data_IF_315352227216
#
_entry.id   IF_315352227216
#
_cell.length_a   1.000
_cell.length_b   1.000
_cell.length_c   1.000
_cell.angle_alpha   90.00
_cell.angle_beta   90.00
_cell.angle_gamma   90.00
#
_symmetry.space_group_name_H-M   'P 1'
#
loop_
_entity.id
_entity.type
_entity.pdbx_description
1 polymer ?
#
# COMPACT_ATOMS: atom_id res chain seq x y z
N UNK A 1 2.16 6.32 21.54
CA UNK A 1 3.22 6.90 23.11
C UNK A 1 3.30 5.62 23.80
N UNK A 2 1.75 5.61 24.51
CA UNK A 2 2.02 4.41 25.26
C UNK A 2 3.70 2.96 25.78
N UNK A 3 3.53 2.36 24.17
CA UNK A 3 4.91 1.80 24.54
C UNK A 3 6.37 1.83 24.66
N UNK A 4 6.59 2.65 24.31
CA UNK A 4 8.19 3.87 24.51
C UNK A 4 8.19 3.90 25.67
N UNK A 5 7.29 4.66 26.45
CA UNK A 5 7.20 5.15 28.05
C UNK A 5 6.92 4.03 28.88
N UNK A 6 6.59 2.67 28.33
CA UNK A 6 7.05 1.32 29.04
C UNK A 6 8.25 0.95 28.87
N UNK A 7 8.90 1.20 27.98
CA UNK A 7 10.49 0.84 27.92
C UNK A 7 10.01 -0.62 27.35
N UNK A 8 8.81 -0.92 25.83
CA UNK A 8 8.93 -2.28 25.39
C UNK A 8 9.14 -2.61 24.20
N UNK A 9 10.16 -3.93 24.63
CA UNK A 9 11.09 -3.98 23.23
C UNK A 9 10.30 -4.17 21.91
N UNK A 10 11.26 -3.81 20.52
CA UNK A 10 10.78 -3.86 19.41
C UNK A 10 9.95 -5.21 19.13
N UNK A 11 10.97 -6.34 19.82
CA UNK A 11 10.55 -7.86 19.35
C UNK A 11 8.94 -7.80 20.47
N UNK A 12 8.58 -7.36 21.28
CA UNK A 12 7.18 -7.17 21.98
C UNK A 12 6.02 -6.13 21.08
N UNK A 13 6.19 -5.29 20.39
CA UNK A 13 6.03 -4.39 19.48
C UNK A 13 5.10 -4.86 18.19
N UNK A 14 6.22 -5.71 18.07
CA UNK A 14 5.88 -6.73 16.38
C UNK A 14 5.36 -7.76 16.99
N UNK A 15 5.39 -8.30 18.10
CA UNK A 15 4.34 -9.44 18.52
C UNK A 15 2.57 -8.84 18.67
N UNK A 16 2.59 -7.37 19.40
CA UNK A 16 1.33 -7.21 19.41
C UNK A 16 0.54 -6.80 17.84
N UNK A 17 1.56 -6.42 17.42
CA UNK A 17 1.13 -5.84 15.76
C UNK A 17 0.36 -6.96 15.03
N UNK A 18 1.25 -8.19 14.69
CA UNK A 18 1.23 -9.14 14.72
C UNK A 18 -0.42 -9.65 14.86
N UNK A 19 -0.62 -9.75 16.43
CA UNK A 19 -1.87 -10.19 16.54
C UNK A 19 -3.17 -9.25 16.83
N UNK A 20 -2.61 -7.81 16.13
CA UNK A 20 -3.91 -7.16 15.50
C UNK A 20 -3.98 -6.99 14.30
N UNK A 21 -3.30 -7.12 13.45
CA UNK A 21 -3.23 -7.83 12.23
C UNK A 21 -4.06 -8.91 11.74
N UNK A 22 -3.61 -10.42 12.53
CA UNK A 22 -4.20 -11.63 12.32
C UNK A 22 -5.68 -11.59 13.17
N UNK A 23 -6.42 -10.33 14.09
CA UNK A 23 -7.52 -10.39 14.45
C UNK A 23 -8.50 -9.55 13.38
N UNK A 24 -8.02 -7.98 12.80
CA UNK A 24 -8.43 -7.91 12.13
C UNK A 24 -9.27 -8.45 11.12
N UNK A 25 -8.50 -8.92 10.69
CA UNK A 25 -8.59 -9.84 9.34
C UNK A 25 -9.01 -11.52 9.36
N UNK A 26 -9.65 -11.30 10.81
CA UNK A 26 -10.50 -12.63 11.26
C UNK A 26 -10.09 -13.60 11.20
N UNK A 27 -8.70 -13.97 11.91
CA UNK A 27 -7.58 -15.01 11.67
C UNK A 27 -8.06 -15.57 10.68
N UNK A 28 -7.62 -15.41 9.29
CA UNK A 28 -8.39 -15.79 8.10
C UNK A 28 -7.11 -15.44 7.24
N UNK A 29 -6.59 -15.80 6.29
CA UNK A 29 -6.10 -15.35 4.65
C UNK A 29 -6.90 -14.26 4.39
N UNK A 30 -6.03 -13.08 3.85
CA UNK A 30 -6.91 -12.04 3.22
C UNK A 30 -7.01 -12.71 1.48
N UNK A 31 -5.73 -13.38 0.89
CA UNK A 31 -5.94 -13.74 -0.17
C UNK A 31 -7.75 -14.84 -0.60
N UNK A 32 -7.29 -15.93 0.95
CA UNK A 32 -7.78 -17.19 0.40
C UNK A 32 -8.88 -17.53 1.46
N UNK A 33 -8.76 -16.78 2.53
CA UNK A 33 -9.70 -17.35 3.20
C UNK A 33 -9.59 -18.24 4.01
N UNK A 34 -8.00 -18.92 3.88
CA UNK A 34 -7.91 -20.20 5.28
C UNK A 34 -7.36 -19.93 5.79
N UNK A 35 -7.56 -20.53 7.26
CA UNK A 35 -7.43 -19.99 8.44
C UNK A 35 -6.47 -21.18 9.09
N UNK A 36 -5.43 -21.88 8.12
CA UNK A 36 -4.29 -23.00 8.37
C UNK A 36 -3.19 -21.90 8.37
N UNK A 37 -2.38 -22.36 9.55
CA UNK A 37 -1.10 -21.41 9.83
C UNK A 37 -0.56 -20.21 9.23
N UNK A 38 -1.78 -19.34 9.54
CA UNK A 38 -1.94 -18.12 9.86
C UNK A 38 -0.54 -16.89 10.25
N UNK A 39 -0.35 -16.32 9.26
CA UNK A 39 0.47 -15.18 9.67
C UNK A 39 0.74 -14.11 9.26
N UNK A 40 0.95 -12.58 10.05
CA UNK A 40 1.14 -11.62 9.83
C UNK A 40 2.28 -10.95 8.89
N UNK A 41 1.94 -10.48 7.65
CA UNK A 41 2.52 -10.43 6.71
C UNK A 41 3.04 -8.73 6.72
N UNK A 42 3.97 -8.22 6.51
CA UNK A 42 4.23 -6.75 6.04
C UNK A 42 4.32 -6.70 4.75
N UNK A 43 3.56 -5.70 4.30
CA UNK A 43 3.03 -5.39 2.70
C UNK A 43 4.80 -4.76 2.01
N UNK A 44 5.11 -3.83 2.56
CA UNK A 44 6.74 -2.94 2.64
C UNK A 44 7.13 -3.55 3.41
N UNK A 45 8.47 -4.00 3.37
CA UNK A 45 9.46 -4.71 3.93
C UNK A 45 10.03 -4.15 5.24
N UNK A 46 9.95 -4.46 6.51
CA UNK A 46 10.68 -3.38 7.67
C UNK A 46 11.93 -3.59 7.62
N UNK A 47 12.68 -4.07 6.79
CA UNK A 47 14.02 -3.70 6.32
C UNK A 47 14.37 -2.62 5.62
N UNK A 48 13.38 -2.59 4.46
CA UNK A 48 13.51 -1.32 3.58
C UNK A 48 12.80 -0.12 4.09
N UNK A 49 11.67 -0.28 4.86
CA UNK A 49 11.41 1.41 5.54
C UNK A 49 10.98 0.78 7.53
N UNK A 50 11.81 0.74 8.05
CA UNK A 50 11.35 0.58 8.95
C UNK A 50 10.78 1.41 10.00
N UNK A 51 10.30 2.82 9.49
CA UNK A 51 9.49 3.38 9.93
C UNK A 51 7.92 2.98 9.76
N UNK A 52 7.88 2.60 8.81
CA UNK A 52 6.44 1.92 8.50
C UNK A 52 6.28 0.62 9.48
N UNK A 53 7.02 -0.14 10.03
CA UNK A 53 6.94 -1.63 10.73
C UNK A 53 6.24 -1.82 11.20
N UNK A 54 5.29 -0.56 11.95
CA UNK A 54 4.01 -1.09 12.86
C UNK A 54 2.76 -0.33 12.22
N UNK A 55 2.90 0.31 11.38
CA UNK A 55 1.82 0.33 10.40
C UNK A 55 0.22 -0.21 9.82
N UNK A 56 -0.98 0.44 10.73
CA UNK A 56 -1.96 -1.10 10.58
C UNK A 56 -2.00 -2.08 9.10
N UNK A 57 -2.15 -0.77 8.04
CA UNK A 57 -2.54 -0.64 7.05
C UNK A 57 -0.84 -1.22 5.97
N UNK A 58 0.67 -1.43 6.88
CA UNK A 58 1.51 -2.34 6.06
C UNK A 58 1.23 -3.70 6.73
N UNK A 59 0.12 -4.20 6.89
CA UNK A 59 0.49 -5.48 7.39
C UNK A 59 -0.94 -6.39 6.81
N UNK A 60 -0.82 -7.52 6.20
CA UNK A 60 -1.97 -8.52 5.85
C UNK A 60 -1.50 -9.78 6.26
N UNK A 61 -3.08 -10.71 6.56
CA UNK A 61 -3.04 -11.79 7.28
C UNK A 61 -2.96 -12.70 5.92
N UNK A 62 -1.94 -13.74 5.62
CA UNK A 62 -1.34 -15.05 5.17
C UNK A 62 -1.51 -15.89 5.55
N UNK A 63 -2.12 -17.19 5.12
CA UNK A 63 -2.07 -18.60 5.34
C UNK A 63 -0.53 -18.67 4.73
N UNK A 64 0.17 -20.23 5.37
CA UNK A 64 1.08 -20.71 5.13
C UNK A 64 2.03 -20.60 3.41
N UNK A 65 0.90 -21.32 3.01
CA UNK A 65 1.04 -20.92 1.67
C UNK A 65 1.04 -20.10 0.32
N UNK A 66 0.37 -18.91 1.00
CA UNK A 66 0.08 -17.56 0.27
C UNK A 66 1.34 -16.98 0.24
N UNK A 67 2.21 -17.06 1.78
CA UNK A 67 3.09 -16.32 2.25
C UNK A 67 3.86 -16.69 1.42
N UNK A 68 4.44 -18.37 1.49
CA UNK A 68 5.32 -18.68 0.51
C UNK A 68 5.54 -18.62 -0.79
N UNK A 69 4.33 -18.10 -1.21
CA UNK A 69 3.96 -17.41 -3.12
C UNK A 69 4.24 -16.08 -2.91
N UNK A 70 4.24 -15.21 -1.94
CA UNK A 70 4.65 -14.10 -2.29
C UNK A 70 6.12 -13.89 -1.68
N UNK A 71 6.85 -14.81 -0.92
CA UNK A 71 8.13 -14.78 -1.16
C UNK A 71 8.91 -15.55 -1.98
N UNK A 72 8.29 -16.37 -3.14
CA UNK A 72 8.52 -17.47 -3.89
C UNK A 72 9.76 -16.75 -4.81
N UNK A 73 10.20 -15.74 -5.38
CA UNK A 73 10.75 -14.96 -5.98
C UNK A 73 12.37 -14.21 -5.13
N UNK A 74 12.22 -13.83 -3.52
CA UNK A 74 12.60 -14.12 -3.12
C UNK A 74 12.34 -13.84 -1.63
N UNK A 75 13.53 -14.27 -0.63
CA UNK A 75 13.38 -14.58 0.72
C UNK A 75 14.56 -14.17 1.36
N UNK A 76 15.24 -13.25 0.57
CA UNK A 76 16.31 -12.74 1.38
C UNK A 76 16.74 -11.27 1.90
N UNK A 77 17.72 -10.86 2.39
CA UNK A 77 17.86 -9.44 2.89
C UNK A 77 18.16 -8.64 1.16
N UNK A 78 17.29 -7.26 1.03
CA UNK A 78 17.59 -7.00 -0.30
C UNK A 78 19.26 -6.15 -0.09
N UNK A 79 20.12 -6.09 -1.30
CA UNK A 79 20.81 -4.83 -1.24
C UNK A 79 20.47 -3.65 -1.13
N UNK A 80 20.39 -2.74 -0.37
CA UNK A 80 20.07 -1.30 -0.31
C UNK A 80 20.60 -0.28 -1.13
N UNK A 81 21.80 -0.72 -1.49
CA UNK A 81 22.90 0.05 -2.65
C UNK A 81 22.19 -0.32 -4.33
N UNK A 82 21.41 -1.28 -4.36
CA UNK A 82 20.84 -1.56 -6.18
C UNK A 82 19.21 -0.36 -6.04
N UNK A 83 19.27 0.04 -7.10
CA UNK A 83 17.48 0.75 -7.60
C UNK A 83 16.66 -0.82 -7.21
N UNK A 84 15.42 0.09 -6.16
CA UNK A 84 14.25 -1.35 -6.24
C UNK A 84 14.04 -1.91 -7.56
N UNK A 85 13.86 -3.43 -7.31
CA UNK A 85 13.38 -3.85 -8.14
C UNK A 85 14.66 -4.57 -8.70
N UNK A 86 16.22 -4.22 -8.73
CA UNK A 86 17.30 -4.84 -9.53
C UNK A 86 17.86 -6.10 -8.75
N UNK A 87 17.59 -6.36 -7.80
CA UNK A 87 17.94 -8.00 -6.84
C UNK A 87 15.93 -8.05 -6.08
N UNK A 88 15.57 -9.12 -6.46
CA UNK A 88 14.29 -9.51 -6.43
C UNK A 88 13.60 -9.83 -5.07
N UNK A 89 14.48 -8.92 -3.73
CA UNK A 89 13.56 -8.49 -3.15
C UNK A 89 12.75 -7.89 -2.49
N UNK A 90 12.25 -6.67 -3.16
CA UNK A 90 10.72 -5.52 -3.42
C UNK A 90 10.44 -4.90 -4.93
N UNK A 91 9.27 -6.39 -4.81
CA UNK A 91 8.44 -6.33 -5.91
C UNK A 91 7.82 -5.32 -5.86
N UNK A 92 7.42 -4.16 -6.66
CA UNK A 92 6.57 -3.33 -6.70
C UNK A 92 5.14 -4.14 -6.83
N UNK A 93 4.70 -4.59 -7.81
CA UNK A 93 3.69 -5.60 -8.27
C UNK A 93 3.15 -6.60 -6.96
N UNK A 94 4.00 -6.99 -6.29
CA UNK A 94 3.70 -7.58 -4.90
C UNK A 94 3.13 -6.60 -3.98
N UNK A 95 3.61 -5.51 -3.44
CA UNK A 95 3.10 -4.49 -3.15
C UNK A 95 1.71 -3.88 -3.07
N UNK A 96 1.04 -3.89 -5.16
CA UNK A 96 0.50 -3.61 -5.50
C UNK A 96 -1.03 -4.36 -5.26
N UNK A 97 -0.53 -5.46 -5.25
CA UNK A 97 -1.11 -6.47 -5.23
C UNK A 97 -1.57 -6.95 -3.73
N UNK A 98 -1.07 -6.72 -2.94
CA UNK A 98 -1.03 -7.01 -1.39
C UNK A 98 -2.42 -5.56 -0.67
N UNK A 99 -1.84 -4.27 -1.57
CA UNK A 99 -2.55 -3.34 -0.79
C UNK A 99 -4.24 -3.62 -1.23
N UNK A 100 -4.16 -4.24 -2.64
CA UNK A 100 -6.02 -4.56 -3.34
C UNK A 100 -6.18 -5.43 -2.68
N UNK A 101 -5.67 -6.72 -2.08
CA UNK A 101 -6.12 -7.44 -1.57
C UNK A 101 -6.83 -6.80 -0.11
N UNK A 102 -6.11 -6.28 0.50
CA UNK A 102 -6.47 -5.58 1.45
C UNK A 102 -7.74 -4.48 1.70
N UNK A 103 -8.10 -3.73 0.69
CA UNK A 103 -9.26 -2.83 -0.81
C UNK A 103 -9.92 -3.71 -0.59
N UNK A 104 -9.60 -4.81 -1.31
CA UNK A 104 -11.13 -5.54 -1.66
C UNK A 104 -11.71 -6.24 -0.14
N UNK A 105 -11.29 -6.93 0.85
CA UNK A 105 -11.07 -7.26 1.71
C UNK A 105 -12.19 -5.93 2.82
N UNK A 106 -12.16 -4.72 2.56
CA UNK A 106 -12.62 -4.06 3.40
C UNK A 106 -13.93 -3.79 2.87
N UNK A 107 -14.00 -3.46 1.88
CA UNK A 107 -15.14 -3.02 0.61
C UNK A 107 -15.91 -4.59 0.58
N UNK A 108 -15.68 -5.65 1.01
CA UNK A 108 -16.14 -7.03 1.09
C UNK A 108 -16.64 -6.78 2.17
N UNK A 109 -15.81 -6.44 3.42
CA UNK A 109 -16.61 -6.47 4.88
C UNK A 109 -17.35 -5.08 5.42
N UNK A 110 -17.06 -4.02 4.85
CA UNK A 110 -18.17 -2.61 4.75
C UNK A 110 -16.89 -2.21 6.04
N UNK A 111 -15.70 -2.25 5.60
CA UNK A 111 -14.70 -1.50 7.17
C UNK A 111 -14.68 0.01 6.30
N UNK A 112 -14.19 0.61 7.43
CA UNK A 112 -13.60 2.16 6.64
C UNK A 112 -11.75 2.02 6.72
N UNK A 113 -11.53 1.95 5.69
CA UNK A 113 -10.07 1.59 5.27
C UNK A 113 -9.22 2.49 5.82
N UNK A 114 -9.53 3.95 7.05
CA UNK A 114 -8.45 4.65 6.91
C UNK A 114 -8.26 4.42 8.63
N UNK A 115 -9.62 3.89 9.42
CA UNK A 115 -9.55 3.23 10.91
C UNK A 115 -8.64 2.21 10.53
N UNK A 116 -9.00 0.91 9.65
CA UNK A 116 -8.67 -0.24 10.18
C UNK A 116 -7.26 -0.28 9.14
N UNK A 117 -6.66 -0.22 8.08
CA UNK A 117 -5.58 -0.18 7.66
C UNK A 117 -5.10 1.67 7.41
N UNK A 118 -4.75 2.10 8.38
CA UNK A 118 -3.99 3.37 8.56
C UNK A 118 -2.55 3.19 8.11
N UNK A 119 -1.96 4.06 6.84
CA UNK A 119 -0.99 4.50 6.72
C UNK A 119 -0.53 5.72 7.10
N UNK A 120 0.48 5.72 7.41
CA UNK A 120 0.93 7.43 7.84
C UNK A 120 1.68 8.12 6.63
N UNK A 121 1.24 9.70 6.67
CA UNK A 121 1.81 10.59 5.82
C UNK A 121 3.60 10.04 5.13
N UNK A 122 4.17 9.41 5.82
CA UNK A 122 5.29 9.28 5.65
C UNK A 122 5.90 8.12 4.93
N UNK A 123 4.74 7.19 4.41
CA UNK A 123 4.90 5.71 3.73
C UNK A 123 4.31 6.42 2.39
N UNK A 124 3.24 7.51 2.80
CA UNK A 124 2.56 7.89 1.00
C UNK A 124 3.85 9.01 0.66
N UNK A 125 4.52 9.84 1.09
CA UNK A 125 5.81 10.82 0.71
C UNK A 125 6.93 9.77 0.59
N UNK A 126 6.74 8.82 0.96
CA UNK A 126 8.11 7.87 0.14
C UNK A 126 7.52 7.31 -0.87
N UNK A 127 6.04 6.69 -1.19
CA UNK A 127 5.70 6.30 -2.12
C UNK A 127 5.63 7.48 -3.45
N UNK A 128 5.50 8.57 -3.27
CA UNK A 128 5.91 9.99 -4.12
C UNK A 128 6.62 9.70 -4.40
N UNK A 129 8.05 10.33 -3.52
CA UNK A 129 9.06 10.65 -3.50
C UNK A 129 9.63 9.43 -4.83
N UNK A 130 9.21 8.15 -4.56
CA UNK A 130 9.83 6.92 -5.55
C UNK A 130 9.24 6.80 -6.78
N UNK A 131 7.94 7.37 -7.22
CA UNK A 131 7.37 6.89 -8.50
C UNK A 131 6.62 8.50 -9.16
N UNK A 132 6.61 9.80 -8.28
CA UNK A 132 6.61 10.81 -9.17
C UNK A 132 5.02 11.06 -9.32
N UNK A 133 4.23 10.54 -8.73
CA UNK A 133 2.72 11.13 -8.95
C UNK A 133 2.35 12.12 -7.92
N UNK A 134 1.98 13.12 -7.91
CA UNK A 134 1.65 14.31 -6.73
C UNK A 134 0.17 14.10 -7.21
N UNK A 135 -0.28 14.27 -7.90
CA UNK A 135 -1.71 14.38 -7.92
C UNK A 135 -2.47 13.60 -7.17
N UNK A 136 -2.24 12.15 -7.26
CA UNK A 136 -2.94 11.10 -6.62
C UNK A 136 -1.82 11.32 -5.12
N UNK A 137 -0.97 11.73 -4.29
CA UNK A 137 -0.59 11.80 -3.12
C UNK A 137 -1.36 13.42 -2.77
N UNK A 138 -1.80 14.12 -3.25
CA UNK A 138 -2.64 15.34 -3.02
C UNK A 138 -4.60 14.56 -2.71
N UNK A 139 -5.01 14.27 -3.05
CA UNK A 139 -6.13 13.27 -2.96
C UNK A 139 -6.48 12.67 -1.80
N UNK A 140 -5.39 11.71 -1.91
CA UNK A 140 -4.89 11.11 -0.31
C UNK A 140 -4.78 12.22 0.57
N UNK A 141 -4.23 13.20 0.52
CA UNK A 141 -3.85 14.07 1.45
C UNK A 141 -5.47 14.94 2.10
N UNK A 142 -6.22 15.18 1.08
CA UNK A 142 -7.57 15.56 0.70
C UNK A 142 -8.98 14.68 2.06
N UNK A 143 -8.28 13.30 1.70
CA UNK A 143 -9.62 12.32 2.05
C UNK A 143 -10.49 12.15 0.64
N UNK A 144 -10.13 12.49 -0.24
CA UNK A 144 -10.90 11.58 -1.69
C UNK A 144 -10.43 10.55 -1.57
N UNK A 145 -9.56 10.08 -1.02
CA UNK A 145 -8.75 8.61 -1.57
C UNK A 145 -8.42 8.17 -0.32
N UNK A 146 -8.72 6.95 -0.05
CA UNK A 146 -8.10 6.16 1.02
C UNK A 146 -6.72 5.96 1.05
N UNK A 147 -5.92 5.89 1.77
CA UNK A 147 -4.38 6.11 1.97
C UNK A 147 -3.86 4.13 1.24
N UNK A 148 -4.31 3.58 1.46
CA UNK A 148 -4.05 1.95 0.93
C UNK A 148 -4.81 2.19 -0.83
N UNK A 149 -5.73 2.56 -0.83
CA UNK A 149 -5.80 2.95 -2.35
C UNK A 149 -5.35 3.60 -2.58
N UNK A 150 -4.53 4.53 -2.64
CA UNK A 150 -3.51 5.29 -2.86
C UNK A 150 -2.49 4.43 -3.29
N UNK A 151 -2.33 3.33 -1.57
CA UNK A 151 -1.08 2.74 -2.43
C UNK A 151 -0.52 1.48 -3.26
N UNK A 152 -1.93 1.22 -3.25
CA UNK A 152 -2.29 0.32 -4.51
C UNK A 152 -2.09 0.77 -5.80
N UNK A 153 -2.50 1.92 -5.81
CA UNK A 153 -2.92 2.60 -7.34
C UNK A 153 -1.41 3.14 -8.02
N UNK A 154 -0.21 3.70 -6.91
CA UNK A 154 1.12 3.97 -6.47
C UNK A 154 1.78 3.19 -7.72
N UNK A 155 1.75 2.05 -6.85
CA UNK A 155 2.51 0.72 -7.14
C UNK A 155 2.08 0.56 -8.04
N UNK A 156 0.92 0.20 -8.85
CA UNK A 156 0.43 -0.25 -9.66
C UNK A 156 1.45 -0.31 -11.42
N UNK A 157 2.13 -1.33 -12.07
CA UNK A 157 2.52 -1.20 -13.24
C UNK A 157 1.48 -0.61 -14.24
N UNK A 158 1.94 0.69 -14.50
CA UNK A 158 0.77 1.35 -15.48
C UNK A 158 2.17 2.39 -16.57
N UNK A 159 1.93 1.13 -18.05
CA UNK A 159 3.37 1.86 -18.61
C UNK A 159 2.77 3.18 -19.36
N UNK A 160 4.29 4.22 -19.37
CA UNK A 160 4.39 5.65 -19.62
C UNK A 160 3.66 5.32 -20.57
N UNK A 161 3.22 4.78 -21.72
CA UNK A 161 2.19 5.36 -22.48
C UNK A 161 0.58 5.16 -22.18
N UNK A 162 0.41 5.10 -21.31
CA UNK A 162 -0.70 4.83 -20.55
C UNK A 162 -1.11 6.82 -19.92
N UNK A 163 0.19 7.30 -19.15
CA UNK A 163 0.14 8.22 -18.56
C UNK A 163 0.18 9.69 -19.88
N UNK A 164 0.73 9.24 -20.82
CA UNK A 164 0.71 10.21 -22.41
C UNK A 164 -0.73 10.53 -22.72
N UNK A 165 -1.76 9.07 -22.65
CA UNK A 165 -2.97 8.99 -23.07
C UNK A 165 -3.67 9.30 -21.97
N UNK A 166 -3.39 9.35 -21.18
CA UNK A 166 -4.71 10.29 -19.97
C UNK A 166 -4.44 11.20 -19.96
N UNK A 167 -3.07 12.02 -19.83
CA UNK A 167 -2.66 13.37 -19.70
C UNK A 167 -3.15 13.91 -21.11
N UNK A 168 -3.36 13.46 -22.53
CA UNK A 168 -3.93 13.66 -23.27
C UNK A 168 -5.16 13.62 -23.41
N UNK A 169 -5.57 13.12 -23.20
CA UNK A 169 -7.43 12.64 -22.87
C UNK A 169 -7.96 13.46 -21.51
N UNK A 170 -7.43 14.04 -20.07
CA UNK A 170 -7.62 14.83 -19.92
C UNK A 170 -7.57 16.51 -20.52
N UNK A 171 -6.58 16.90 -21.02
CA UNK A 171 -6.22 18.14 -21.46
C UNK A 171 -7.51 18.21 -23.01
N UNK A 172 -7.69 17.07 -23.79
CA UNK A 172 -8.58 17.36 -24.40
C UNK A 172 -9.82 17.84 -24.04
N UNK A 173 -10.50 17.06 -22.78
CA UNK A 173 -11.92 17.28 -22.13
C UNK A 173 -12.05 18.49 -21.25
N UNK A 174 -10.67 19.18 -20.79
CA UNK A 174 -10.64 20.57 -19.98
C UNK A 174 -10.34 21.44 -21.27
N UNK A 175 -9.95 21.45 -22.73
CA UNK A 175 -10.15 22.01 -23.70
C UNK A 175 -10.93 22.56 -24.09
N UNK A 176 -12.13 21.01 -24.24
CA UNK A 176 -13.58 21.10 -24.73
C UNK A 176 -14.20 21.77 -23.73
N UNK A 177 -14.00 22.14 -22.34
CA UNK A 177 -14.62 22.50 -21.37
C UNK A 177 -14.59 24.07 -20.98
N UNK A 178 -13.43 24.66 -21.94
CA UNK A 178 -12.70 25.93 -21.79
C UNK A 178 -13.35 26.67 -22.92
N UNK A 179 -14.29 26.23 -23.86
CA UNK A 179 -14.76 26.85 -25.24
C UNK A 179 -15.64 27.44 -25.01
N UNK A 180 -16.53 27.22 -24.44
CA UNK A 180 -17.96 27.83 -24.02
C UNK A 180 -18.04 29.14 -23.64
N UNK A 181 -17.26 30.18 -23.64
CA UNK A 181 -17.57 31.49 -23.22
C UNK A 181 -15.98 32.43 -23.99
N UNK A 182 -16.38 32.85 -25.10
CA UNK A 182 -16.35 34.46 -25.29
C UNK A 182 -16.17 35.06 -26.51
N UNK A 183 -17.82 35.03 -26.74
CA UNK A 183 -17.95 36.61 -27.84
C UNK A 183 -19.22 37.02 -28.07
N UNK A 184 -19.71 37.48 -27.36
CA UNK A 184 -20.94 38.18 -27.29
C UNK A 184 -20.72 39.80 -28.06
N UNK A 185 -20.65 40.11 -29.33
CA UNK A 185 -21.08 41.41 -29.67
C UNK A 185 -21.42 41.61 -30.94
#
# INVERSE_FOLDING_TARGET
MAAIEKGRTRKWTLRLWSQFIRARDLHRCVCCDSSDRIQAHHVIRKTLYPLGAFETGNGVTLCHECHCRVHAEFNGRPDLSLPLGAEQGDDQDEWAFLFGLLRDDAVRRGLDEDEFYHLGNHILEFSMRYQGYEELYEMAMRGEMSRIRFAHEIWRPMPQAWYTNLVSELVRLNLLSSGDGESES
#
